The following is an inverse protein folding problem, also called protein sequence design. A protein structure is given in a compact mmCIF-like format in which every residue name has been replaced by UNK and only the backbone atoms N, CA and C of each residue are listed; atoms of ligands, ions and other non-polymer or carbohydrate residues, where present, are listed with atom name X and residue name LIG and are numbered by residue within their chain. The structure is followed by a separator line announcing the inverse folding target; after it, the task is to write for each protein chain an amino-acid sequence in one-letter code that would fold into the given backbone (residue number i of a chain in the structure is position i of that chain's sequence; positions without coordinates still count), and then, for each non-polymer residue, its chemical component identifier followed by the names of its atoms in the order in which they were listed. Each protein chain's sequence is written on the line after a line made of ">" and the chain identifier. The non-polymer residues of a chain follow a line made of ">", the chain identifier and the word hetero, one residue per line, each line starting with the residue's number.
data_IF_743302404748
#
_entry.id   IF_743302404748
#
_cell.length_a   1.000
_cell.length_b   1.000
_cell.length_c   1.000
_cell.angle_alpha   90.00
_cell.angle_beta   90.00
_cell.angle_gamma   90.00
#
_symmetry.space_group_name_H-M   'P 1'
#
loop_
_entity.id
_entity.type
_entity.pdbx_description
1 polymer ?
#
# COMPACT_ATOMS: atom_id res chain seq x y z
N UNK A 1 -57.94 -49.87 8.82
CA UNK A 1 -57.35 -49.30 9.51
C UNK A 1 -56.11 -48.45 9.77
N UNK A 2 -57.11 -47.49 10.29
CA UNK A 2 -55.91 -46.59 11.57
C UNK A 2 -55.05 -46.07 10.87
N UNK A 3 -54.86 -44.68 10.50
CA UNK A 3 -54.43 -43.42 11.61
C UNK A 3 -53.19 -43.53 12.04
N UNK A 4 -52.42 -42.62 11.64
CA UNK A 4 -51.74 -41.65 12.43
C UNK A 4 -51.14 -40.58 11.87
N UNK A 5 -51.80 -39.18 11.84
CA UNK A 5 -50.51 -38.02 11.93
C UNK A 5 -50.72 -37.85 13.46
N UNK A 6 -49.12 -37.17 13.70
CA UNK A 6 -49.25 -36.18 14.01
C UNK A 6 -48.52 -34.83 13.95
N UNK A 7 -49.19 -33.27 13.37
CA UNK A 7 -49.00 -31.85 13.54
C UNK A 7 -47.91 -32.18 14.27
N UNK A 8 -46.91 -31.28 14.12
CA UNK A 8 -46.33 -29.92 14.41
C UNK A 8 -45.53 -28.28 13.60
N UNK A 9 -46.34 -27.99 13.61
CA UNK A 9 -45.79 -26.35 12.98
C UNK A 9 -45.24 -25.64 14.09
N UNK A 10 -44.08 -25.88 14.54
CA UNK A 10 -43.30 -24.76 14.98
C UNK A 10 -42.29 -24.21 14.26
N UNK A 11 -42.51 -22.59 13.85
CA UNK A 11 -42.19 -21.54 12.75
C UNK A 11 -40.20 -21.29 13.19
N UNK A 12 -39.31 -21.77 13.14
CA UNK A 12 -37.95 -21.10 13.07
C UNK A 12 -37.41 -19.78 12.36
N UNK A 13 -37.97 -19.12 12.59
CA UNK A 13 -37.66 -17.06 12.58
C UNK A 13 -36.28 -17.40 13.27
N UNK A 14 -35.32 -17.68 12.64
CA UNK A 14 -33.95 -17.61 12.79
C UNK A 14 -33.70 -16.49 11.78
N UNK A 15 -33.39 -15.48 12.63
CA UNK A 15 -32.80 -14.17 12.25
C UNK A 15 -31.57 -14.88 11.74
N UNK A 16 -31.32 -14.28 10.50
CA UNK A 16 -30.06 -14.61 9.21
C UNK A 16 -29.17 -13.09 9.53
N UNK A 17 -28.52 -13.15 10.81
CA UNK A 17 -27.55 -12.12 10.86
C UNK A 17 -26.27 -12.66 10.58
N UNK A 18 -25.77 -12.46 9.64
CA UNK A 18 -24.60 -12.87 8.98
C UNK A 18 -23.58 -12.88 9.68
N UNK A 19 -22.85 -14.14 9.75
CA UNK A 19 -21.71 -14.04 10.72
C UNK A 19 -20.67 -13.54 10.66
N UNK A 20 -20.43 -12.80 9.85
CA UNK A 20 -19.54 -12.01 9.92
C UNK A 20 -19.89 -10.42 10.58
N UNK A 21 -21.43 -10.42 11.22
CA UNK A 21 -21.03 -9.50 12.41
C UNK A 21 -21.19 -9.62 13.50
N UNK A 22 -21.75 -10.97 13.66
CA UNK A 22 -21.34 -11.96 15.20
C UNK A 22 -20.00 -11.85 15.38
N UNK A 23 -19.14 -11.92 14.48
CA UNK A 23 -17.49 -12.15 14.69
C UNK A 23 -16.88 -10.77 15.09
N UNK A 24 -17.42 -9.53 14.51
CA UNK A 24 -17.01 -8.27 14.59
C UNK A 24 -16.86 -8.00 15.82
N UNK A 25 -18.29 -8.03 16.84
CA UNK A 25 -18.03 -8.01 17.93
C UNK A 25 -17.80 -8.27 19.25
N UNK A 26 -16.80 -9.82 19.38
CA UNK A 26 -15.72 -9.65 20.45
C UNK A 26 -14.62 -10.20 19.56
N UNK A 27 -13.70 -8.59 20.20
CA UNK A 27 -12.26 -8.66 20.22
C UNK A 27 -11.78 -7.58 19.42
N UNK A 28 -12.30 -6.74 18.78
CA UNK A 28 -11.32 -5.60 18.24
C UNK A 28 -11.40 -4.89 19.51
N UNK A 29 -10.09 -4.79 20.14
CA UNK A 29 -10.12 -3.81 21.54
C UNK A 29 -8.97 -2.34 20.80
N UNK A 30 -8.51 -2.71 18.93
CA UNK A 30 -7.41 -1.38 18.40
C UNK A 30 -8.55 -0.79 17.69
N UNK A 31 -8.50 0.04 17.93
CA UNK A 31 -9.04 1.06 16.33
C UNK A 31 -8.33 0.85 15.27
N UNK A 32 -7.25 0.27 15.50
CA UNK A 32 -6.19 0.48 14.55
C UNK A 32 -6.14 -0.53 13.25
N UNK A 33 -7.52 -1.60 14.07
CA UNK A 33 -7.83 -2.30 13.06
C UNK A 33 -8.78 -2.75 11.88
N UNK A 34 -9.26 -1.18 12.39
CA UNK A 34 -10.39 -0.68 11.11
C UNK A 34 -9.62 -0.50 10.03
N UNK A 35 -8.10 0.18 9.86
CA UNK A 35 -6.80 0.47 8.83
C UNK A 35 -6.75 -0.95 7.77
N UNK A 36 -6.91 -2.32 8.53
CA UNK A 36 -6.44 -3.87 7.90
C UNK A 36 -7.67 -4.65 7.95
N UNK A 37 -8.50 -4.37 8.88
CA UNK A 37 -10.21 -5.15 8.66
C UNK A 37 -10.34 -4.94 7.23
N UNK A 38 -11.53 -5.86 6.56
CA UNK A 38 -12.36 -5.82 5.95
C UNK A 38 -13.40 -4.42 6.60
N UNK A 39 -13.81 -3.65 6.04
CA UNK A 39 -15.17 -2.78 6.38
C UNK A 39 -16.33 -3.99 6.67
N UNK A 40 -16.94 -4.11 7.13
CA UNK A 40 -17.81 -5.31 7.01
C UNK A 40 -19.25 -4.82 6.14
N UNK A 41 -19.00 -4.51 4.88
CA UNK A 41 -19.95 -3.96 3.61
C UNK A 41 -19.99 -5.29 2.81
N UNK A 42 -20.58 -6.04 2.34
CA UNK A 42 -20.90 -7.43 1.48
C UNK A 42 -21.09 -6.28 -0.04
N UNK A 43 -20.48 -5.06 -0.15
CA UNK A 43 -20.62 -4.56 -1.59
C UNK A 43 -19.42 -3.54 -1.21
N UNK A 44 -18.84 -2.95 -2.28
CA UNK A 44 -18.04 -2.00 -2.59
C UNK A 44 -18.60 -1.01 -1.55
N UNK A 45 -17.45 -0.35 -0.44
CA UNK A 45 -17.40 0.60 0.85
C UNK A 45 -17.65 1.54 -0.32
N UNK A 46 -18.61 2.77 -0.17
CA UNK A 46 -19.29 4.10 -0.40
C UNK A 46 -19.08 5.14 0.53
N UNK A 47 -18.72 6.65 0.41
CA UNK A 47 -18.11 6.94 1.73
C UNK A 47 -19.44 7.32 2.19
N UNK A 48 -20.85 7.16 1.75
CA UNK A 48 -22.13 6.97 2.80
C UNK A 48 -21.56 5.71 3.53
N UNK A 49 -21.59 4.69 2.95
CA UNK A 49 -21.49 3.49 3.74
C UNK A 49 -20.63 3.67 5.66
N UNK A 50 -19.10 4.16 4.96
CA UNK A 50 -18.43 4.59 6.13
C UNK A 50 -18.95 5.95 6.71
N UNK A 51 -19.66 6.54 6.35
CA UNK A 51 -20.29 7.59 7.15
C UNK A 51 -21.07 6.84 8.27
N UNK A 52 -21.78 6.08 7.52
CA UNK A 52 -22.79 5.30 9.05
C UNK A 52 -22.14 4.33 10.09
N UNK A 53 -20.88 4.38 10.15
CA UNK A 53 -20.42 3.15 11.10
C UNK A 53 -20.36 4.24 11.85
N UNK A 54 -21.11 3.09 13.54
CA UNK A 54 -21.77 3.95 14.87
C UNK A 54 -20.53 4.74 15.74
N UNK A 55 -19.20 4.17 15.59
CA UNK A 55 -18.15 4.77 16.12
C UNK A 55 -17.30 6.00 15.15
N UNK A 56 -17.70 7.36 16.10
CA UNK A 56 -16.92 8.25 15.60
C UNK A 56 -15.74 8.61 15.14
N UNK A 57 -14.74 7.81 15.85
CA UNK A 57 -13.03 8.05 15.57
C UNK A 57 -12.78 6.13 14.82
N UNK A 58 -13.83 6.00 14.51
CA UNK A 58 -14.00 4.45 13.82
C UNK A 58 -13.75 4.90 12.22
N UNK A 59 -14.92 5.62 12.59
CA UNK A 59 -15.37 6.25 11.02
C UNK A 59 -14.47 7.76 10.52
N UNK A 60 -13.69 8.08 11.19
CA UNK A 60 -12.86 9.07 10.89
C UNK A 60 -11.80 8.12 10.08
N UNK A 61 -10.96 7.14 11.14
CA UNK A 61 -9.87 6.41 10.76
C UNK A 61 -10.05 5.55 9.39
N UNK A 62 -11.69 5.38 9.07
CA UNK A 62 -11.95 3.92 7.82
C UNK A 62 -11.67 5.33 7.11
N UNK A 63 -12.51 6.33 6.88
CA UNK A 63 -12.73 7.91 6.17
C UNK A 63 -11.03 8.11 5.99
N UNK A 64 -10.05 8.40 6.70
CA UNK A 64 -8.53 8.53 6.33
C UNK A 64 -8.56 7.70 5.19
N UNK A 65 -8.09 6.45 5.61
CA UNK A 65 -7.26 5.03 5.01
C UNK A 65 -8.34 5.30 3.65
N UNK A 66 -9.75 4.64 3.43
CA UNK A 66 -10.24 5.29 1.87
C UNK A 66 -9.74 6.06 1.48
N UNK A 67 -10.15 7.45 1.25
CA UNK A 67 -9.56 8.43 0.64
C UNK A 67 -8.36 8.07 0.26
N UNK A 68 -7.23 7.87 1.29
CA UNK A 68 -6.37 7.84 0.65
C UNK A 68 -5.24 6.70 -0.26
N UNK A 69 -6.46 5.54 0.00
CA UNK A 69 -6.27 4.66 -0.81
C UNK A 69 -7.14 4.66 -2.19
N UNK A 70 -7.72 5.49 -2.22
CA UNK A 70 -8.40 5.88 -3.48
C UNK A 70 -7.78 7.10 -4.24
N UNK A 71 -6.59 7.24 -3.61
CA UNK A 71 -5.35 8.81 -3.93
C UNK A 71 -6.39 10.35 -4.02
N UNK A 72 -7.17 10.40 -3.25
CA UNK A 72 -8.18 11.39 -2.68
C UNK A 72 -7.41 12.10 -1.41
N UNK A 73 -6.27 12.85 -1.89
CA UNK A 73 -5.01 12.97 -0.87
C UNK A 73 -5.74 14.36 0.07
N UNK A 74 -6.19 15.20 -0.75
CA UNK A 74 -7.00 16.80 0.30
C UNK A 74 -8.08 16.21 1.39
N UNK A 75 -8.81 14.85 0.78
CA UNK A 75 -9.98 14.77 1.83
C UNK A 75 -9.28 13.89 2.89
N UNK A 76 -8.08 13.04 2.28
CA UNK A 76 -7.47 11.85 3.71
C UNK A 76 -6.93 12.99 4.41
N UNK A 77 -6.36 14.22 3.98
CA UNK A 77 -5.57 14.79 4.81
C UNK A 77 -6.55 16.15 5.74
N UNK A 78 -7.36 16.48 5.06
CA UNK A 78 -8.86 17.08 5.77
C UNK A 78 -9.31 16.07 7.19
N UNK A 79 -9.54 15.28 6.92
CA UNK A 79 -10.14 14.07 8.20
C UNK A 79 -9.16 13.72 9.00
N UNK A 80 -7.92 13.36 8.53
CA UNK A 80 -6.65 13.55 9.43
C UNK A 80 -6.47 14.77 10.24
N UNK A 81 -6.48 15.57 9.91
CA UNK A 81 -6.71 17.31 10.59
C UNK A 81 -7.53 17.10 11.73
N UNK A 82 -8.33 16.49 11.50
CA UNK A 82 -9.91 16.72 12.50
C UNK A 82 -9.41 16.06 13.86
N UNK A 83 -8.44 14.97 13.35
CA UNK A 83 -8.40 13.92 14.56
C UNK A 83 -6.92 13.47 14.91
N UNK A 84 -5.84 14.63 14.41
CA UNK A 84 -4.80 15.22 15.01
C UNK A 84 -4.57 15.67 16.60
N UNK A 85 -5.77 15.87 16.81
CA UNK A 85 -5.76 16.16 18.66
C UNK A 85 -6.74 15.53 19.31
N UNK A 86 -7.61 13.82 18.99
CA UNK A 86 -8.33 13.23 19.44
C UNK A 86 -7.68 12.57 20.54
N UNK A 87 -8.34 12.43 21.78
CA UNK A 87 -7.58 12.14 22.97
C UNK A 87 -7.65 10.53 23.37
N UNK A 88 -8.01 10.06 22.08
CA UNK A 88 -7.25 8.37 21.62
C UNK A 88 -5.78 8.65 21.64
N UNK A 89 -5.08 7.95 21.97
CA UNK A 89 -3.65 7.76 21.43
C UNK A 89 -3.30 7.52 19.77
N UNK A 90 -3.79 6.13 19.71
CA UNK A 90 -3.96 5.44 18.48
C UNK A 90 -4.61 6.32 17.32
N UNK A 91 -5.50 6.87 17.71
CA UNK A 91 -6.26 7.76 16.45
C UNK A 91 -5.44 8.79 16.49
N UNK A 92 -5.08 9.51 17.14
CA UNK A 92 -3.86 10.62 17.07
C UNK A 92 -2.74 10.64 16.19
N UNK A 93 -2.10 9.14 16.65
CA UNK A 93 -0.86 9.14 15.95
C UNK A 93 -1.06 8.33 14.90
N UNK A 94 -2.26 7.78 14.35
CA UNK A 94 -2.63 7.48 13.12
C UNK A 94 -2.93 8.42 12.10
N UNK A 95 -3.91 9.35 12.84
CA UNK A 95 -4.48 10.77 11.69
C UNK A 95 -3.37 11.80 11.70
N UNK A 96 -2.54 11.65 12.57
CA UNK A 96 -0.42 12.46 11.82
C UNK A 96 0.25 11.26 11.47
N UNK A 97 -0.03 10.04 10.93
CA UNK A 97 0.74 9.40 9.89
C UNK A 97 0.04 9.90 8.81
N UNK A 98 -1.45 9.78 8.74
CA UNK A 98 -2.33 9.43 7.46
C UNK A 98 -1.61 11.03 6.50
N UNK A 99 -1.79 11.90 7.62
CA UNK A 99 -1.78 13.50 7.47
C UNK A 99 0.03 13.63 6.74
N UNK A 100 0.51 12.88 7.38
CA UNK A 100 2.31 12.84 6.71
C UNK A 100 2.31 12.28 5.31
N UNK A 101 1.65 10.52 5.39
CA UNK A 101 1.44 10.59 3.62
C UNK A 101 0.80 10.91 2.46
N UNK A 102 -0.42 11.58 3.38
CA UNK A 102 -1.25 12.88 2.17
C UNK A 102 -0.16 14.06 1.53
N UNK A 103 0.65 14.24 2.72
CA UNK A 103 1.18 15.76 2.40
C UNK A 103 2.66 15.52 1.76
N UNK A 104 3.37 13.84 1.57
CA UNK A 104 4.05 13.85 0.70
C UNK A 104 3.39 13.50 -0.77
N UNK A 105 2.36 13.01 -0.79
CA UNK A 105 1.56 12.76 -2.07
C UNK A 105 1.35 14.38 -2.71
N UNK A 106 0.56 14.88 -1.91
CA UNK A 106 0.66 16.29 -2.44
C UNK A 106 1.75 17.46 -2.81
N UNK A 107 3.05 17.12 -2.30
CA UNK A 107 4.01 17.52 -2.29
C UNK A 107 4.71 18.82 -1.54
N UNK A 108 3.94 18.65 -0.61
CA UNK A 108 3.74 19.78 0.37
C UNK A 108 4.53 19.76 2.60
N UNK A 109 6.25 19.45 1.63
CA UNK A 109 7.09 19.45 2.53
C UNK A 109 7.36 19.76 3.89
N UNK A 110 6.81 21.07 3.53
CA UNK A 110 6.91 22.12 4.95
C UNK A 110 6.23 20.91 6.13
N UNK A 111 4.90 20.88 5.48
CA UNK A 111 3.87 20.31 6.84
C UNK A 111 4.34 18.95 6.88
N UNK A 112 4.98 18.09 6.43
CA UNK A 112 5.51 16.74 6.51
C UNK A 112 6.60 16.97 7.66
N UNK A 113 7.65 17.89 7.06
CA UNK A 113 8.93 18.05 8.43
C UNK A 113 8.52 18.42 9.54
N UNK A 114 7.49 19.57 10.12
CA UNK A 114 6.36 19.46 10.89
C UNK A 114 5.78 18.21 11.60
N UNK A 115 5.63 17.96 10.94
CA UNK A 115 4.44 16.54 11.53
C UNK A 115 5.18 15.40 11.87
N UNK A 116 6.80 15.14 11.35
CA UNK A 116 7.50 13.80 11.60
C UNK A 116 7.88 14.47 13.11
N UNK A 117 8.30 15.44 13.02
CA UNK A 117 8.95 15.98 14.31
C UNK A 117 7.82 16.30 15.80
N UNK A 118 6.46 16.60 15.63
CA UNK A 118 5.44 16.21 15.94
C UNK A 118 5.50 14.68 16.66
N UNK A 119 5.42 13.52 15.57
CA UNK A 119 5.36 12.37 15.95
C UNK A 119 5.98 11.41 16.41
N UNK A 120 7.76 12.64 16.11
CA UNK A 120 8.39 11.86 17.16
C UNK A 120 8.30 12.10 18.37
N UNK A 121 7.47 13.28 18.90
CA UNK A 121 7.55 13.53 20.50
C UNK A 121 6.50 12.78 21.09
N UNK A 122 5.31 12.77 20.11
CA UNK A 122 3.93 11.62 21.16
C UNK A 122 4.48 10.22 21.19
N UNK A 123 5.22 9.71 20.29
CA UNK A 123 5.80 8.29 20.21
C UNK A 123 6.86 8.21 21.72
N UNK A 124 7.38 8.72 22.21
CA UNK A 124 7.99 8.61 23.14
C UNK A 124 8.04 8.15 24.22
N UNK A 125 7.03 8.64 24.58
CA UNK A 125 6.19 8.09 26.43
C UNK A 125 4.89 7.56 26.13
N UNK A 126 4.83 5.86 25.82
CA UNK A 126 3.52 5.51 25.08
C UNK A 126 2.54 4.86 26.65
N UNK A 127 1.64 5.02 26.39
CA UNK A 127 0.69 5.20 27.39
C UNK A 127 0.57 3.06 28.30
N UNK A 128 0.90 2.47 27.31
CA UNK A 128 0.91 1.06 27.41
C UNK A 128 1.50 0.04 26.65
N UNK A 129 1.68 -0.74 26.63
CA UNK A 129 2.21 -1.81 25.84
C UNK A 129 1.65 -2.13 23.89
N UNK A 130 0.47 -2.14 24.01
CA UNK A 130 -0.03 -1.82 22.90
C UNK A 130 0.30 -0.93 22.12
N UNK A 131 0.06 0.49 22.61
CA UNK A 131 0.48 1.55 22.15
C UNK A 131 1.84 1.86 21.39
N UNK A 132 2.55 0.90 22.93
CA UNK A 132 4.16 1.29 22.20
C UNK A 132 4.51 0.28 20.66
N UNK A 133 3.96 -0.78 21.30
CA UNK A 133 3.71 -1.95 19.81
C UNK A 133 3.41 -1.33 18.92
N UNK A 134 2.54 -0.66 18.72
CA UNK A 134 1.97 0.08 17.41
C UNK A 134 3.02 1.35 16.64
N UNK A 135 3.33 2.45 18.22
CA UNK A 135 4.80 2.96 17.55
C UNK A 135 6.05 2.71 17.40
N UNK A 136 6.52 1.58 17.67
CA UNK A 136 7.31 0.49 17.02
C UNK A 136 7.30 0.72 15.43
N UNK A 137 6.12 -0.47 15.18
CA UNK A 137 5.84 -0.74 14.02
C UNK A 137 6.10 0.62 12.51
N UNK A 138 5.14 1.46 13.46
CA UNK A 138 4.89 2.99 12.39
C UNK A 138 6.44 3.83 12.42
N UNK A 139 7.10 3.96 13.68
CA UNK A 139 8.22 4.32 12.62
C UNK A 139 8.98 3.24 12.43
N UNK A 140 8.98 1.76 12.46
CA UNK A 140 9.92 0.91 11.39
C UNK A 140 9.34 1.60 10.39
N UNK A 141 8.13 1.18 9.86
CA UNK A 141 7.53 1.46 8.98
C UNK A 141 8.09 2.68 7.99
N UNK A 142 7.78 4.15 8.87
CA UNK A 142 8.36 5.33 8.21
C UNK A 142 10.01 5.35 7.93
N UNK A 143 10.54 4.63 8.56
CA UNK A 143 11.96 4.29 8.65
C UNK A 143 12.04 3.96 7.45
N UNK A 144 11.81 2.96 6.89
CA UNK A 144 11.91 2.14 5.55
C UNK A 144 11.36 2.57 4.46
N UNK A 145 10.16 3.58 4.56
CA UNK A 145 9.51 3.68 3.52
C UNK A 145 9.94 5.24 3.26
N UNK A 146 10.75 5.57 4.20
CA UNK A 146 11.18 7.23 3.86
C UNK A 146 12.94 7.03 3.82
N UNK A 147 13.50 6.00 3.74
CA UNK A 147 14.85 5.79 3.35
C UNK A 147 15.37 6.76 4.73
N UNK A 148 15.02 7.18 5.71
CA UNK A 148 15.54 7.66 6.65
C UNK A 148 16.59 7.38 7.77
N UNK A 149 17.57 6.70 6.65
CA UNK A 149 19.41 6.41 6.83
C UNK A 149 19.12 5.79 8.75
N UNK A 150 18.92 6.36 9.66
CA UNK A 150 18.56 5.28 10.72
C UNK A 150 18.26 3.89 10.70
N UNK A 151 19.23 3.18 10.81
CA UNK A 151 19.56 1.22 11.41
C UNK A 151 18.10 1.06 11.96
N UNK A 152 16.49 1.10 11.78
CA UNK A 152 15.92 0.65 12.40
C UNK A 152 16.16 -0.96 13.09
N UNK A 153 16.33 -0.81 14.13
CA UNK A 153 16.52 -2.07 14.57
C UNK A 153 14.93 -3.00 14.30
N UNK A 154 15.08 -4.28 13.99
CA UNK A 154 13.45 -5.13 13.41
C UNK A 154 12.86 -5.34 14.59
N UNK A 155 11.58 -4.88 14.19
CA UNK A 155 10.05 -4.93 14.88
C UNK A 155 10.37 -6.09 16.28
N UNK A 156 10.51 -5.82 17.14
CA UNK A 156 10.60 -7.09 18.42
C UNK A 156 9.69 -7.87 18.51
N UNK A 157 10.26 -9.07 18.73
CA UNK A 157 8.77 -10.56 18.97
C UNK A 157 8.01 -9.69 20.24
N UNK A 158 8.51 -9.24 21.16
CA UNK A 158 7.40 -8.31 22.04
C UNK A 158 6.37 -7.66 21.32
N UNK A 159 7.01 -6.50 20.67
CA UNK A 159 5.84 -6.05 19.98
C UNK A 159 5.18 -6.90 19.53
N UNK A 160 5.76 -7.71 18.49
CA UNK A 160 4.41 -8.33 17.53
C UNK A 160 3.60 -9.44 18.77
N UNK A 161 3.65 -9.64 19.90
CA UNK A 161 2.70 -10.20 21.41
C UNK A 161 1.84 -9.20 21.62
N UNK A 162 1.78 -7.79 21.68
CA UNK A 162 0.92 -7.15 21.53
C UNK A 162 0.14 -6.48 20.70
N UNK A 163 0.19 -6.43 19.52
CA UNK A 163 -0.39 -6.30 18.29
C UNK A 163 -1.79 -6.86 18.06
N UNK A 164 -2.29 -6.55 17.59
CA UNK A 164 -3.56 -7.04 16.64
C UNK A 164 -3.09 -8.02 15.57
N UNK A 165 -3.67 -8.37 14.55
CA UNK A 165 -3.34 -9.90 13.72
C UNK A 165 -3.37 -8.46 12.51
N UNK A 166 -4.02 -7.30 12.08
CA UNK A 166 -3.69 -6.72 10.98
C UNK A 166 -2.67 -5.84 11.82
N UNK A 167 -2.35 -5.33 12.22
CA UNK A 167 -1.19 -5.07 12.81
C UNK A 167 0.22 -5.38 12.40
N UNK A 168 0.14 -7.21 12.87
CA UNK A 168 1.39 -8.23 12.95
C UNK A 168 1.28 -7.90 11.40
N UNK A 169 0.20 -8.08 10.42
CA UNK A 169 0.18 -8.44 8.83
C UNK A 169 0.80 -7.32 8.22
N UNK A 170 0.48 -5.86 9.39
CA UNK A 170 1.38 -4.56 8.21
C UNK A 170 2.77 -4.69 8.82
N UNK A 171 3.18 -5.39 10.20
CA UNK A 171 4.84 -5.47 10.37
C UNK A 171 5.14 -6.67 9.57
N UNK A 172 4.55 -7.61 8.90
CA UNK A 172 5.32 -8.50 7.97
C UNK A 172 5.70 -7.69 6.33
N UNK A 173 4.44 -7.06 6.15
CA UNK A 173 4.85 -5.81 4.83
C UNK A 173 5.66 -4.99 4.98
N UNK A 174 5.87 -4.35 6.12
CA UNK A 174 7.15 -3.42 6.06
C UNK A 174 8.21 -4.22 6.40
N UNK A 175 8.23 -5.27 7.12
CA UNK A 175 9.47 -5.64 6.89
C UNK A 175 10.06 -6.22 5.58
N UNK A 176 9.20 -6.88 5.14
CA UNK A 176 9.21 -7.46 3.49
C UNK A 176 10.01 -6.91 2.52
N UNK A 177 9.34 -5.44 2.89
CA UNK A 177 9.55 -4.28 2.20
C UNK A 177 10.98 -3.77 2.51
N UNK A 178 11.54 -3.57 3.74
CA UNK A 178 12.91 -3.40 3.69
C UNK A 178 13.91 -4.08 3.44
N UNK A 179 13.47 -5.91 3.70
CA UNK A 179 14.30 -7.04 2.39
C UNK A 179 14.33 -6.33 0.90
N UNK A 180 12.86 -6.13 0.32
CA UNK A 180 13.29 -6.03 -0.74
C UNK A 180 14.21 -4.22 -1.42
N UNK A 181 13.84 -3.75 -0.09
CA UNK A 181 15.18 -2.25 -0.57
C UNK A 181 16.84 -2.87 -0.55
N UNK A 182 16.78 -4.02 0.76
CA UNK A 182 18.01 -4.86 0.64
C UNK A 182 18.51 -5.61 -0.42
N UNK A 183 17.89 -5.29 -1.85
CA UNK A 183 17.65 -6.58 -2.30
C UNK A 183 17.85 -8.02 -2.31
N UNK A 184 16.99 -8.32 -1.21
CA UNK A 184 16.67 -9.86 -0.48
C UNK A 184 15.53 -10.17 -1.26
N UNK A 185 15.56 -10.37 -2.19
CA UNK A 185 14.11 -10.11 -3.31
C UNK A 185 13.42 -11.92 -2.66
N UNK A 186 14.58 -12.54 -2.52
CA UNK A 186 13.71 -14.28 -2.49
C UNK A 186 13.12 -13.98 -1.28
N UNK A 187 13.73 -13.69 0.14
CA UNK A 187 13.12 -13.69 1.20
C UNK A 187 12.30 -12.25 1.70
N UNK A 188 12.38 -11.85 1.05
CA UNK A 188 11.32 -10.50 1.07
C UNK A 188 9.58 -11.19 0.61
N UNK A 189 10.36 -12.45 -0.69
CA UNK A 189 8.77 -13.12 -1.62
C UNK A 189 8.40 -13.90 -0.50
N UNK A 190 9.14 -14.85 0.04
CA UNK A 190 9.08 -15.69 0.91
C UNK A 190 7.97 -15.08 2.71
N UNK A 191 8.39 -14.25 2.68
CA UNK A 191 8.09 -13.73 4.06
C UNK A 191 6.93 -12.99 3.41
N UNK A 192 6.31 -12.31 2.55
CA UNK A 192 4.76 -11.63 1.93
C UNK A 192 3.79 -13.14 1.44
N UNK A 193 4.68 -13.83 0.75
CA UNK A 193 4.09 -15.20 0.73
C UNK A 193 3.31 -15.86 2.44
N UNK A 194 4.29 -15.71 2.98
CA UNK A 194 3.69 -16.50 4.46
C UNK A 194 2.56 -15.82 4.80
N UNK A 195 2.80 -14.43 5.14
CA UNK A 195 1.85 -13.47 5.59
C UNK A 195 0.86 -13.61 4.98
N UNK A 196 0.27 -13.14 3.57
CA UNK A 196 -1.12 -13.99 3.01
C UNK A 196 -1.58 -15.35 3.48
N UNK A 197 -0.68 -16.12 3.62
CA UNK A 197 -1.15 -17.51 4.21
C UNK A 197 -1.41 -17.27 5.48
N UNK A 198 -1.03 -16.44 6.31
CA UNK A 198 -2.00 -16.51 7.52
C UNK A 198 -2.66 -15.46 7.54
N UNK A 199 -3.22 -14.63 6.32
CA UNK A 199 -4.45 -13.64 6.53
C UNK A 199 -5.68 -14.77 6.35
N UNK A 200 -5.68 -15.31 5.79
CA UNK A 200 -7.06 -16.00 5.04
C UNK A 200 -7.82 -15.27 4.50
N UNK A 201 -7.51 -14.01 3.75
CA UNK A 201 -8.28 -13.54 3.20
C UNK A 201 -9.60 -12.07 4.18
N UNK A 202 -8.39 -11.99 5.10
CA UNK A 202 -9.95 -11.89 6.41
C UNK A 202 -9.41 -10.14 6.14
N UNK A 203 -7.89 -9.86 5.80
CA UNK A 203 -7.86 -8.25 5.88
C UNK A 203 -7.30 -7.99 4.69
N UNK A 204 -8.36 -7.28 3.61
CA UNK A 204 -8.17 -6.72 2.10
C UNK A 204 -7.09 -5.81 2.02
N UNK A 205 -7.48 -4.62 2.71
CA UNK A 205 -6.28 -3.74 2.49
C UNK A 205 -4.90 -4.17 2.55
N UNK A 206 -4.36 -5.02 3.57
CA UNK A 206 -2.98 -5.49 3.43
C UNK A 206 -2.75 -6.33 2.80
N UNK A 207 -4.00 -7.35 2.51
CA UNK A 207 -3.53 -8.40 1.31
C UNK A 207 -2.88 -7.26 -0.06
N UNK A 208 -3.85 -6.81 -0.26
CA UNK A 208 -3.61 -5.79 -2.02
C UNK A 208 -1.84 -5.23 -1.73
N UNK A 209 -1.66 -4.76 -0.61
CA UNK A 209 -0.10 -4.17 -0.37
C UNK A 209 1.11 -5.00 -0.50
N UNK A 210 0.37 -6.19 0.22
CA UNK A 210 1.29 -7.84 0.77
C UNK A 210 1.29 -8.69 -0.95
N UNK A 211 0.51 -8.88 -1.68
CA UNK A 211 0.33 -8.71 -3.19
C UNK A 211 1.30 -8.05 -3.79
N UNK A 212 0.96 -6.72 -4.20
CA UNK A 212 2.03 -6.00 -4.39
C UNK A 212 3.13 -6.23 -4.35
N UNK A 213 3.92 -6.26 -2.92
CA UNK A 213 5.46 -6.04 -2.74
C UNK A 213 5.75 -7.76 -3.50
N UNK A 214 5.23 -9.17 -3.54
CA UNK A 214 4.97 -9.99 -3.71
C UNK A 214 5.64 -9.75 -5.30
N UNK A 215 4.77 -9.40 -5.88
CA UNK A 215 4.61 -9.05 -7.40
C UNK A 215 6.36 -8.65 -7.72
N UNK A 216 7.20 -7.30 -7.13
CA UNK A 216 7.48 -6.45 -7.28
C UNK A 216 8.93 -7.74 -6.93
N UNK A 217 8.95 -8.10 -5.74
CA UNK A 217 10.05 -9.13 -5.57
C UNK A 217 10.13 -10.09 -6.93
N UNK A 218 8.59 -10.56 -6.81
CA UNK A 218 8.64 -11.49 -8.00
C UNK A 218 9.76 -10.85 -9.28
N UNK A 219 9.02 -9.68 -9.92
CA UNK A 219 9.69 -8.99 -10.91
C UNK A 219 11.43 -8.81 -11.07
N UNK A 220 12.05 -8.68 -9.52
CA UNK A 220 12.90 -8.62 -10.00
C UNK A 220 14.28 -9.88 -9.83
N UNK A 221 13.20 -10.44 -9.31
CA UNK A 221 13.65 -12.71 -9.38
C UNK A 221 13.38 -13.15 -10.94
N UNK A 222 12.85 -12.26 -12.29
CA UNK A 222 12.30 -12.83 -12.88
C UNK A 222 11.09 -13.68 -13.37
N UNK A 223 10.41 -13.86 -12.28
CA UNK A 223 9.45 -14.59 -11.64
C UNK A 223 8.33 -14.50 -12.44
N UNK A 224 8.04 -13.78 -13.78
CA UNK A 224 7.36 -13.31 -14.59
C UNK A 224 5.79 -13.88 -14.26
N UNK A 225 5.36 -14.82 -14.54
CA UNK A 225 3.95 -15.46 -14.26
C UNK A 225 3.97 -15.66 -12.92
N UNK A 226 4.99 -15.17 -11.80
CA UNK A 226 4.19 -15.60 -10.44
C UNK A 226 3.96 -13.80 -10.26
N UNK A 227 4.50 -12.84 -10.73
CA UNK A 227 4.65 -11.29 -10.36
C UNK A 227 3.44 -10.93 -11.32
N UNK A 228 3.03 -11.76 -12.12
CA UNK A 228 1.06 -11.57 -12.69
C UNK A 228 0.36 -11.70 -11.91
N UNK A 229 0.15 -13.05 -11.44
CA UNK A 229 -0.60 -13.79 -10.48
C UNK A 229 -0.64 -12.54 -9.74
N UNK A 230 0.42 -12.52 -8.39
CA UNK A 230 0.22 -11.44 -7.57
C UNK A 230 -0.52 -10.24 -7.51
N UNK A 231 -0.07 -9.78 -8.59
CA UNK A 231 -0.39 -8.23 -9.58
C UNK A 231 -2.03 -8.23 -9.58
N UNK A 232 -2.77 -9.63 -10.48
CA UNK A 232 -3.80 -9.67 -10.54
C UNK A 232 -4.59 -9.76 -9.30
N UNK A 233 -4.11 -10.58 -8.49
CA UNK A 233 -4.72 -10.79 -6.90
C UNK A 233 -4.86 -9.58 -6.24
N UNK A 234 -4.05 -8.32 -6.78
CA UNK A 234 -3.88 -7.20 -5.86
C UNK A 234 -4.83 -6.53 -6.63
N UNK A 235 -4.84 -6.35 -8.08
CA UNK A 235 -5.46 -5.28 -9.04
C UNK A 235 -7.24 -5.90 -8.34
N UNK A 236 -7.82 -7.30 -8.51
CA UNK A 236 -8.45 -7.76 -8.43
C UNK A 236 -9.93 -7.74 -6.73
N UNK A 237 -8.85 -7.57 -6.22
CA UNK A 237 -9.32 -6.60 -3.91
C UNK A 237 -9.18 -5.37 -4.56
N UNK A 238 -8.60 -4.56 -5.37
CA UNK A 238 -8.37 -2.93 -4.93
C UNK A 238 -9.56 -2.50 -6.05
N UNK A 239 -9.83 -3.13 -6.72
CA UNK A 239 -10.87 -1.97 -8.56
C UNK A 239 -11.97 -2.78 -7.73
N UNK A 240 -13.00 -3.28 -7.13
CA UNK A 240 -14.11 -2.87 -7.06
C UNK A 240 -14.07 -1.57 -6.04
N UNK A 241 -13.04 -1.68 -4.86
CA UNK A 241 -13.41 -0.29 -3.79
C UNK A 241 -12.27 0.66 -4.67
N UNK A 242 -11.75 1.30 -5.77
CA UNK A 242 -11.18 2.21 -6.20
C UNK A 242 -10.17 2.19 -5.50
N UNK A 243 -9.53 1.69 -4.97
CA UNK A 243 -7.72 1.69 -4.47
C UNK A 243 -6.82 1.36 -4.94
N UNK A 244 -6.29 2.55 -5.73
CA UNK A 244 -5.33 2.78 -6.53
C UNK A 244 -3.76 3.06 -6.12
N UNK A 245 -3.94 3.61 -4.82
CA UNK A 245 -2.65 3.92 -4.26
C UNK A 245 -1.46 3.00 -4.12
N UNK A 246 -1.96 1.79 -3.93
CA UNK A 246 -1.01 1.14 -4.00
C UNK A 246 -0.11 1.14 -5.08
N UNK A 247 -0.83 1.01 -6.12
CA UNK A 247 -0.33 1.29 -7.70
C UNK A 247 0.93 2.06 -7.82
N UNK A 248 -0.17 3.08 -7.52
CA UNK A 248 1.11 4.57 -7.49
C UNK A 248 2.22 4.54 -6.57
N UNK A 249 2.24 4.36 -5.53
CA UNK A 249 3.12 4.23 -4.64
C UNK A 249 4.13 2.98 -5.21
N UNK A 250 3.94 2.39 -5.66
CA UNK A 250 4.83 1.22 -5.96
C UNK A 250 5.08 0.63 -8.01
N UNK A 251 4.44 2.02 -8.19
CA UNK A 251 4.41 1.78 -9.99
C UNK A 251 6.17 2.02 -10.59
N UNK A 252 7.16 2.60 -9.81
CA UNK A 252 8.30 2.29 -10.18
C UNK A 252 8.87 0.47 -10.15
N UNK A 253 8.90 0.10 -8.70
CA UNK A 253 9.04 -1.03 -8.40
C UNK A 253 8.40 -2.16 -8.87
N UNK A 254 7.15 -2.23 -9.72
CA UNK A 254 6.29 -2.79 -10.05
C UNK A 254 6.38 -3.33 -11.80
N UNK A 255 7.65 -2.29 -11.67
CA UNK A 255 9.05 -2.54 -13.40
C UNK A 255 7.46 -3.48 -14.87
N UNK A 256 6.81 -2.16 -14.91
CA UNK A 256 5.45 -2.34 -16.18
C UNK A 256 4.64 -3.54 -16.04
N UNK A 257 4.21 -3.63 -14.58
CA UNK A 257 3.02 -4.47 -14.31
C UNK A 257 1.61 -3.51 -14.58
N UNK A 258 1.52 -2.75 -14.54
CA UNK A 258 0.25 -1.61 -14.45
C UNK A 258 0.31 -1.54 -15.86
N UNK A 259 1.68 -1.44 -16.92
CA UNK A 259 1.20 -0.77 -18.21
C UNK A 259 0.53 -2.03 -18.66
N UNK A 260 1.27 -3.60 -18.62
CA UNK A 260 0.70 -4.72 -18.98
C UNK A 260 -0.61 -5.00 -19.20
N UNK A 261 -0.92 -4.56 -17.64
CA UNK A 261 -2.03 -5.08 -17.37
C UNK A 261 -3.32 -4.43 -17.18
N UNK A 262 -3.35 -3.48 -17.24
CA UNK A 262 -4.18 -1.94 -16.97
C UNK A 262 -4.27 -1.14 -18.17
N UNK A 263 -3.35 -0.56 -18.99
CA UNK A 263 -3.17 0.32 -19.80
C UNK A 263 -3.94 0.06 -21.18
N UNK A 264 -4.16 -1.09 -22.02
CA UNK A 264 -4.75 -1.05 -23.08
C UNK A 264 -6.08 -1.69 -22.70
N UNK A 265 -6.48 -2.28 -21.77
CA UNK A 265 -7.55 -2.70 -21.18
C UNK A 265 -8.46 -2.11 -20.43
N UNK A 266 -7.98 -1.41 -19.86
CA UNK A 266 -8.81 -0.14 -19.11
C UNK A 266 -7.94 1.55 -18.94
N UNK A 267 -8.41 2.09 -20.22
CA UNK A 267 -7.41 3.03 -20.30
C UNK A 267 -7.93 3.98 -19.49
N UNK A 268 -8.84 4.41 -18.59
CA UNK A 268 -9.34 5.34 -17.87
C UNK A 268 -8.98 5.20 -16.71
N UNK A 269 -8.71 3.87 -15.97
CA UNK A 269 -7.83 3.77 -14.47
C UNK A 269 -6.53 3.59 -15.02
N UNK A 270 -5.89 3.74 -16.45
CA UNK A 270 -4.28 3.55 -16.18
C UNK A 270 -4.31 5.07 -16.48
N UNK A 271 -5.17 6.19 -16.49
CA UNK A 271 -4.98 7.39 -16.74
C UNK A 271 -5.02 8.12 -15.39
N UNK A 272 -5.61 7.23 -14.53
CA UNK A 272 -5.71 7.58 -13.13
C UNK A 272 -4.88 7.64 -12.09
N UNK A 273 -4.22 6.50 -12.59
CA UNK A 273 -3.09 5.87 -11.96
C UNK A 273 -2.05 6.48 -12.87
N UNK A 274 -1.71 7.22 -13.90
CA UNK A 274 -0.56 7.21 -14.30
C UNK A 274 -0.76 9.44 -13.60
N UNK A 275 -1.67 10.08 -13.83
CA UNK A 275 -2.08 11.49 -13.27
C UNK A 275 -0.65 11.23 -11.96
N UNK A 276 -1.81 10.30 -11.17
CA UNK A 276 -1.08 10.27 -9.93
C UNK A 276 0.15 10.24 -9.24
N UNK A 277 0.54 9.35 -10.19
CA UNK A 277 2.21 9.10 -10.32
C UNK A 277 3.12 10.02 -10.08
N UNK A 278 2.52 10.92 -11.45
CA UNK A 278 3.23 11.78 -11.55
C UNK A 278 3.31 12.51 -10.33
N UNK A 279 2.51 13.17 -9.77
CA UNK A 279 1.97 13.56 -8.59
C UNK A 279 2.82 13.61 -7.35
N UNK A 280 2.64 11.99 -6.79
CA UNK A 280 3.11 11.23 -6.04
C UNK A 280 4.54 11.35 -5.69
N UNK A 281 4.88 10.96 -7.48
CA UNK A 281 6.72 10.40 -7.68
C UNK A 281 7.59 12.47 -7.34
N UNK A 282 6.54 13.07 -7.85
CA UNK A 282 7.47 14.80 -7.34
C UNK A 282 7.82 14.72 -5.87
N UNK A 283 6.53 14.66 -4.92
CA UNK A 283 6.59 14.80 -3.37
C UNK A 283 7.36 13.56 -3.26
N UNK A 284 7.56 12.54 -3.34
CA UNK A 284 8.83 11.29 -2.81
C UNK A 284 10.01 12.12 -3.46
N UNK A 285 10.63 12.50 -4.31
CA UNK A 285 11.48 12.55 -4.88
C UNK A 285 12.17 13.91 -4.05
N UNK A 286 11.47 14.73 -3.27
CA UNK A 286 11.78 15.50 -2.81
C UNK A 286 12.19 15.28 -0.94
N UNK A 287 11.32 14.22 -0.58
CA UNK A 287 11.87 13.52 0.74
C UNK A 287 13.24 12.99 1.04
N UNK A 288 13.23 12.32 -0.34
CA UNK A 288 14.57 11.53 -0.55
C UNK A 288 15.79 12.21 -1.21
N UNK A 289 15.69 12.84 -1.60
CA UNK A 289 16.69 13.77 -2.41
C UNK A 289 16.62 15.16 -2.16
N UNK A 290 16.70 15.52 -0.71
CA UNK A 290 16.59 17.50 -0.61
C UNK A 290 17.42 18.21 -1.16
N UNK A 291 18.65 17.75 -0.94
CA UNK A 291 19.98 18.37 -1.59
C UNK A 291 20.27 17.85 -3.48
N UNK A 292 19.39 16.83 -3.77
CA UNK A 292 19.85 16.58 -5.13
C UNK A 292 19.28 17.61 -6.07
N UNK A 293 19.70 18.67 -6.91
CA UNK A 293 18.92 18.91 -8.13
C UNK A 293 18.48 17.61 -9.30
N UNK A 294 18.70 17.19 -8.74
CA UNK A 294 18.43 15.87 -10.23
C UNK A 294 16.94 15.68 -10.07
N UNK A 295 16.06 16.50 -10.79
CA UNK A 295 15.13 16.34 -11.04
C UNK A 295 14.51 15.52 -12.36
N UNK A 296 15.77 14.57 -12.90
CA UNK A 296 15.66 14.03 -14.08
C UNK A 296 14.31 12.56 -14.05
N UNK A 297 14.59 12.22 -13.07
CA UNK A 297 12.88 10.68 -13.29
C UNK A 297 11.92 11.91 -13.28
N UNK A 298 11.19 12.66 -12.92
CA UNK A 298 10.11 13.54 -13.17
C UNK A 298 9.86 14.22 -14.46
N UNK A 299 11.13 14.13 -15.11
CA UNK A 299 11.06 14.15 -16.67
C UNK A 299 10.45 13.09 -17.53
N UNK A 300 10.03 12.08 -16.88
CA UNK A 300 9.81 10.71 -17.42
C UNK A 300 8.31 10.60 -17.34
N UNK A 301 7.82 10.01 -18.38
CA UNK A 301 6.39 9.75 -18.15
C UNK A 301 6.47 8.24 -17.46
N UNK A 302 5.34 8.24 -17.11
CA UNK A 302 4.87 6.50 -16.36
C UNK A 302 5.46 5.52 -17.09
N UNK A 303 5.38 5.46 -18.00
CA UNK A 303 5.50 4.67 -19.51
C UNK A 303 6.85 4.69 -19.56
N UNK A 304 7.48 5.55 -20.19
CA UNK A 304 8.87 5.58 -19.89
C UNK A 304 9.64 5.34 -18.77
N UNK A 305 9.17 5.65 -17.57
CA UNK A 305 9.50 5.05 -16.51
C UNK A 305 9.64 3.72 -15.89
N UNK A 306 8.84 2.90 -16.56
CA UNK A 306 8.40 1.80 -16.10
C UNK A 306 9.46 0.98 -16.92
N UNK A 307 9.39 1.15 -18.28
CA UNK A 307 10.53 0.55 -19.22
C UNK A 307 12.17 0.76 -19.01
N UNK A 308 11.96 2.00 -18.31
CA UNK A 308 13.56 2.42 -17.52
C UNK A 308 13.80 1.80 -16.52
N UNK A 309 12.86 1.48 -15.62
CA UNK A 309 12.77 0.46 -14.52
C UNK A 309 13.50 -0.40 -14.84
N UNK A 310 12.85 -1.27 -15.90
CA UNK A 310 12.63 -3.20 -16.33
C UNK A 310 14.54 -2.98 -16.75
N UNK A 311 14.96 -1.76 -17.48
CA UNK A 311 16.08 -1.79 -18.25
C UNK A 311 17.30 -1.96 -17.08
N UNK A 312 16.99 -0.65 -15.79
CA UNK A 312 18.19 -0.42 -14.78
C UNK A 312 18.11 -1.81 -14.25
N UNK A 313 16.93 -2.67 -13.86
CA UNK A 313 17.04 -3.87 -13.13
C UNK A 313 17.12 -5.15 -13.91
N UNK A 314 18.26 -4.49 -14.95
CA UNK A 314 19.16 -5.93 -16.32
C UNK A 314 18.34 -6.60 -17.35
N UNK A 315 16.81 -6.71 -17.45
CA UNK A 315 15.86 -6.71 -18.06
C UNK A 315 16.67 -6.51 -19.75
N UNK A 316 16.97 -7.18 -21.13
CA UNK A 316 17.17 -6.94 -21.88
C UNK A 316 16.20 -6.31 -22.78
N UNK A 317 16.05 -5.58 -24.08
CA UNK A 317 15.67 -5.38 -24.60
C UNK A 317 14.48 -6.27 -25.49
N UNK A 318 14.71 -7.64 -25.91
CA UNK A 318 14.07 -8.61 -26.04
C UNK A 318 13.30 -8.75 -24.97
N UNK A 319 13.63 -9.23 -23.63
CA UNK A 319 12.69 -9.91 -22.48
C UNK A 319 11.68 -8.24 -22.63
N UNK A 320 12.09 -7.03 -22.22
CA UNK A 320 11.15 -5.94 -22.10
C UNK A 320 10.05 -6.08 -22.82
N UNK A 321 10.51 -6.37 -24.56
CA UNK A 321 9.45 -6.49 -25.76
C UNK A 321 8.25 -7.23 -25.51
N UNK A 322 8.97 -8.52 -25.01
CA UNK A 322 7.93 -9.78 -24.58
C UNK A 322 7.19 -9.62 -23.86
N UNK A 323 7.70 -9.55 -22.59
CA UNK A 323 6.74 -8.94 -21.43
C UNK A 323 5.74 -8.32 -21.69
N UNK A 324 6.30 -6.92 -22.22
CA UNK A 324 5.17 -5.76 -22.33
C UNK A 324 4.29 -6.13 -23.57
N UNK A 325 4.42 -7.03 -24.48
CA UNK A 325 3.97 -7.26 -25.61
C UNK A 325 4.04 -6.41 -26.83
N UNK A 326 5.26 -5.61 -26.81
CA UNK A 326 5.71 -4.47 -27.90
C UNK A 326 6.53 -5.14 -28.81
N UNK A 327 7.21 -4.27 -29.52
CA UNK A 327 8.03 -4.18 -30.50
C UNK A 327 9.45 -4.16 -29.99
N UNK A 328 10.52 -4.89 -30.42
CA UNK A 328 12.00 -4.57 -29.94
C UNK A 328 12.39 -3.20 -30.17
N UNK A 329 11.75 -2.93 -31.14
CA UNK A 329 12.40 -1.22 -31.94
C UNK A 329 11.24 -0.42 -30.86
N UNK A 330 10.57 -0.79 -30.33
CA UNK A 330 8.96 0.20 -29.79
C UNK A 330 10.12 0.26 -27.94
N UNK A 331 10.61 -0.27 -27.58
CA UNK A 331 11.56 -0.57 -26.26
C UNK A 331 12.63 0.01 -27.15
N UNK A 332 13.46 0.40 -27.96
CA UNK A 332 14.81 0.66 -27.97
C UNK A 332 14.43 2.33 -28.66
N UNK A 333 13.10 2.82 -29.02
CA UNK A 333 12.66 3.86 -29.47
C UNK A 333 12.29 4.49 -27.81
N UNK A 334 11.98 3.89 -26.79
CA UNK A 334 11.58 4.68 -25.85
C UNK A 334 12.64 4.67 -25.04
N UNK A 335 13.90 3.81 -24.93
CA UNK A 335 14.67 4.03 -23.78
C UNK A 335 16.04 5.07 -24.79
N UNK A 336 16.24 5.82 -25.55
CA UNK A 336 16.73 5.97 -26.84
C UNK A 336 15.77 7.35 -26.21
N UNK A 337 14.87 7.90 -26.25
CA UNK A 337 14.19 9.21 -25.13
C UNK A 337 14.16 9.14 -23.68
N UNK A 338 14.28 7.78 -23.17
CA UNK A 338 14.72 8.20 -21.74
C UNK A 338 16.48 8.67 -21.37
N UNK A 339 17.08 8.10 -22.11
CA UNK A 339 18.80 8.24 -22.08
C UNK A 339 18.92 10.09 -22.49
N UNK A 340 18.03 10.32 -23.78
CA UNK A 340 18.25 12.01 -24.29
C UNK A 340 17.15 12.93 -22.77
N UNK A 341 16.49 12.17 -21.87
CA UNK A 341 15.84 13.00 -20.82
C UNK A 341 16.76 12.77 -19.92
N UNK A 342 17.00 11.76 -19.54
CA UNK A 342 18.35 11.76 -17.97
C UNK A 342 19.30 12.20 -18.64
N UNK A 343 20.08 12.89 -19.87
CA UNK A 343 21.24 13.56 -20.02
C UNK A 343 22.44 11.94 -19.96
N UNK A 344 21.99 10.86 -20.15
CA UNK A 344 22.59 9.52 -20.13
C UNK A 344 23.28 8.92 -21.53
N UNK A 345 24.60 8.47 -21.75
CA UNK A 345 24.85 7.72 -22.76
C UNK A 345 24.63 6.23 -22.72
N UNK A 346 25.04 5.97 -21.48
CA UNK A 346 24.62 3.87 -22.13
C UNK A 346 23.69 3.10 -20.82
N UNK A 347 23.43 2.47 -21.14
CA UNK A 347 22.39 1.54 -20.50
C UNK A 347 22.91 1.73 -18.63
N UNK A 348 23.68 1.40 -18.38
CA UNK A 348 24.75 0.79 -17.53
C UNK A 348 24.29 2.49 -16.14
N UNK A 349 24.24 3.56 -17.35
CA UNK A 349 24.61 4.54 -16.27
C UNK A 349 22.70 4.53 -15.52
N UNK A 350 21.41 4.03 -16.18
CA UNK A 350 20.31 4.50 -15.64
C UNK A 350 19.86 3.38 -13.58
N UNK A 351 20.98 2.99 -13.52
CA UNK A 351 20.87 2.21 -12.53
C UNK A 351 20.91 3.31 -11.50
N UNK A 352 21.98 4.60 -11.36
CA UNK A 352 22.63 5.52 -10.78
C UNK A 352 21.56 6.74 -10.50
N UNK A 353 20.22 6.80 -11.46
CA UNK A 353 19.16 7.71 -11.35
C UNK A 353 17.99 6.59 -10.65
N UNK A 354 17.84 5.07 -10.80
CA UNK A 354 16.27 5.08 -10.76
C UNK A 354 16.78 3.88 -9.52
N UNK A 355 17.18 3.23 -9.15
CA UNK A 355 17.57 2.73 -8.71
C UNK A 355 18.53 3.13 -6.86
N UNK A 356 18.44 3.75 -6.51
CA UNK A 356 18.69 4.33 -5.14
C UNK A 356 17.48 4.05 -3.79
#
# INVERSE_FOLDING_TARGET
>A
MQDNEPKNSEGLTREDTPLAAQQCGKGINSITEYLFVNLPFDSKPSDEMIATLPDAEKNAIAKMAHFFLQARYEESAAEAKRCMNSQHPEVNTFALLAHILNHVALNNMEVVQKDFQDLRQRTQHPENKHVAALNDIFRFALSVFFHLGEATAPISPESFSHCSEGSRLYALYAQSYALYLQQEYAQALGMAEAALMMDANRHEVICIYLNVLASMAAMSLSYFDRADRFFLNALRIAKPMGYIQPFIGHHGPLQGLVEKHIRDREPELYKMISDKVMLFRHGWTEVHNPQSQDKVTNLLTPYEFALAMMAAKGKSNQEIADYLNISINTVKAYLSIVYQKVGITKRSELKNYLVK
#
